data_IF_477730432300
#
_entry.id   IF_477730432300
#
_cell.length_a   1.000
_cell.length_b   1.000
_cell.length_c   1.000
_cell.angle_alpha   90.00
_cell.angle_beta   90.00
_cell.angle_gamma   90.00
#
_symmetry.space_group_name_H-M   'P 1'
#
loop_
_entity.id
_entity.type
_entity.pdbx_description
1 polymer ?
#
# COMPACT_ATOMS: atom_id res chain seq x y z
N UNK A 1 -24.47 13.95 11.06
CA UNK A 1 -23.62 13.75 12.03
C UNK A 1 -22.22 13.61 11.53
N UNK A 2 -21.04 14.42 11.49
CA UNK A 2 -19.57 14.35 10.69
C UNK A 2 -19.13 12.96 11.22
N UNK A 3 -18.34 12.26 9.76
CA UNK A 3 -17.63 11.39 10.37
C UNK A 3 -16.68 11.46 11.13
N UNK A 4 -16.51 10.78 12.36
CA UNK A 4 -14.98 10.57 13.24
C UNK A 4 -14.28 10.51 12.52
N UNK A 5 -12.88 11.30 13.11
CA UNK A 5 -11.39 11.54 12.50
C UNK A 5 -11.45 9.77 12.05
N UNK A 6 -11.46 8.82 13.02
CA UNK A 6 -11.34 7.02 13.05
C UNK A 6 -11.94 6.74 11.68
N UNK A 7 -13.68 7.06 11.49
CA UNK A 7 -14.51 6.32 10.56
C UNK A 7 -13.68 6.74 9.24
N UNK A 8 -13.04 8.00 8.91
CA UNK A 8 -12.84 8.84 7.78
C UNK A 8 -11.26 7.76 7.62
N UNK A 9 -10.71 8.08 8.22
CA UNK A 9 -9.63 6.71 8.42
C UNK A 9 -10.02 5.10 7.45
N UNK A 10 -10.52 4.83 8.42
CA UNK A 10 -11.53 3.48 7.91
C UNK A 10 -11.90 3.14 6.51
N UNK A 11 -12.31 4.60 6.34
CA UNK A 11 -12.73 4.80 4.68
C UNK A 11 -11.87 4.99 3.66
N UNK A 12 -11.19 5.51 3.99
CA UNK A 12 -9.61 5.75 3.54
C UNK A 12 -9.14 4.49 3.00
N UNK A 13 -8.90 3.40 4.00
CA UNK A 13 -8.11 2.16 3.81
C UNK A 13 -9.41 1.14 3.60
N UNK A 14 -10.28 1.43 3.20
CA UNK A 14 -11.19 0.60 2.29
C UNK A 14 -11.09 0.30 0.73
N UNK A 15 -11.24 2.14 0.51
CA UNK A 15 -11.15 3.21 -0.73
C UNK A 15 -9.71 2.45 -1.11
N UNK A 16 -8.66 2.80 -0.55
CA UNK A 16 -7.40 2.44 -0.90
C UNK A 16 -6.98 0.89 -1.35
N UNK A 17 -7.93 0.00 -0.39
CA UNK A 17 -7.71 -1.64 -0.80
C UNK A 17 -8.74 -1.48 -1.74
N UNK A 18 -9.28 -1.63 -2.28
CA UNK A 18 -10.50 -1.52 -3.40
C UNK A 18 -9.56 -0.97 -4.75
N UNK A 19 -9.14 0.44 -4.67
CA UNK A 19 -8.17 0.61 -6.26
C UNK A 19 -7.00 -0.42 -6.33
N UNK A 20 -6.50 -0.69 -5.23
CA UNK A 20 -6.00 -2.20 -5.95
C UNK A 20 -6.18 -3.38 -6.30
N UNK A 21 -6.98 -3.95 -5.72
CA UNK A 21 -7.55 -5.21 -6.45
C UNK A 21 -8.55 -4.75 -7.77
N UNK A 22 -8.67 -3.24 -7.81
CA UNK A 22 -9.49 -3.24 -9.09
C UNK A 22 -8.30 -2.67 -10.51
N UNK A 23 -7.06 -2.31 -10.30
CA UNK A 23 -6.47 -2.00 -11.19
C UNK A 23 -4.40 -1.75 -10.44
N UNK A 24 -3.76 -2.56 -11.69
CA UNK A 24 -2.74 -2.97 -11.85
C UNK A 24 -2.03 -1.47 -12.04
N UNK A 25 -0.75 -0.94 -11.27
CA UNK A 25 -0.49 0.23 -11.21
C UNK A 25 -1.46 1.45 -9.57
N UNK A 26 -2.56 1.14 -9.66
CA UNK A 26 -2.61 1.50 -7.99
C UNK A 26 -1.69 2.28 -7.06
N UNK A 27 -0.91 1.23 -6.59
CA UNK A 27 -0.47 0.73 -5.70
C UNK A 27 0.77 2.22 -5.45
N UNK A 28 1.20 3.04 -6.70
CA UNK A 28 1.62 4.41 -7.00
C UNK A 28 0.70 5.67 -5.96
N UNK A 29 -0.41 5.39 -6.35
CA UNK A 29 -1.49 6.33 -5.65
C UNK A 29 -1.68 6.35 -4.29
N UNK A 30 -1.14 4.95 -3.50
CA UNK A 30 -1.08 4.81 -1.80
C UNK A 30 -0.51 6.13 -1.35
N UNK A 31 -0.90 6.51 -0.31
CA UNK A 31 0.10 6.83 1.26
C UNK A 31 1.38 6.12 1.45
N UNK A 32 2.37 6.28 2.16
CA UNK A 32 3.29 5.23 2.44
C UNK A 32 2.31 4.64 3.71
N UNK A 33 1.61 5.09 4.62
CA UNK A 33 0.57 4.33 5.31
C UNK A 33 -0.06 3.65 5.06
N UNK A 34 -1.00 3.60 3.55
CA UNK A 34 -1.63 3.16 3.31
C UNK A 34 -1.27 1.60 2.53
N UNK A 35 0.35 2.45 1.85
CA UNK A 35 0.95 0.94 1.53
C UNK A 35 1.10 -0.33 2.24
N UNK A 36 1.71 0.21 3.53
CA UNK A 36 1.95 -1.06 4.45
C UNK A 36 0.93 -1.40 5.20
N UNK A 37 -0.42 -0.86 5.27
CA UNK A 37 -1.18 -1.53 5.66
C UNK A 37 -1.83 -2.72 4.47
N UNK A 38 -1.89 -2.20 3.15
CA UNK A 38 -1.66 -2.96 2.23
C UNK A 38 -0.93 -4.23 2.13
N UNK A 39 0.29 -4.19 2.81
CA UNK A 39 1.26 -5.35 2.47
C UNK A 39 0.91 -6.42 3.77
N UNK A 40 0.73 -5.78 4.54
CA UNK A 40 0.28 -6.60 5.97
C UNK A 40 -0.85 -7.15 5.53
N UNK A 41 -2.13 -6.73 5.09
CA UNK A 41 -3.04 -7.18 4.17
C UNK A 41 -2.82 -8.43 3.27
N UNK A 42 -2.43 -8.49 1.97
CA UNK A 42 -1.74 -8.94 1.21
C UNK A 42 -1.05 -10.51 1.27
N UNK A 43 -0.08 -10.09 2.19
CA UNK A 43 0.80 -11.50 3.22
C UNK A 43 -0.37 -11.88 4.16
N UNK A 44 -0.92 -11.50 4.55
CA UNK A 44 -2.08 -12.74 5.56
C UNK A 44 -2.89 -13.02 4.77
N UNK A 45 -3.33 -12.55 3.45
CA UNK A 45 -4.08 -13.23 2.37
C UNK A 45 -3.26 -13.87 1.43
N UNK A 46 -2.16 -14.39 1.31
CA UNK A 46 -1.23 -15.05 0.40
C UNK A 46 -0.83 -16.29 1.46
N UNK A 47 -0.71 -15.98 2.51
CA UNK A 47 -0.69 -17.17 3.90
C UNK A 47 -1.80 -17.68 3.27
N UNK A 48 -3.17 -17.53 3.39
CA UNK A 48 -4.06 -17.98 3.26
C UNK A 48 -4.11 -19.33 1.20
N UNK A 49 -4.08 -18.07 0.65
CA UNK A 49 -4.14 -18.61 -0.63
C UNK A 49 -2.92 -19.00 -1.51
N UNK A 50 -1.84 -19.43 -1.09
CA UNK A 50 -0.50 -19.02 -1.55
C UNK A 50 -0.50 -18.44 -2.80
N UNK A 51 -1.06 -17.35 -3.00
CA UNK A 51 -1.07 -16.60 -4.19
C UNK A 51 -0.28 -14.92 -3.90
N UNK A 52 1.20 -15.01 -4.05
CA UNK A 52 1.85 -14.03 -3.88
C UNK A 52 2.46 -12.96 -4.72
N UNK A 53 1.08 -12.53 -5.54
CA UNK A 53 1.30 -11.88 -7.16
C UNK A 53 0.98 -10.24 -6.57
N UNK A 54 0.32 -10.04 -5.49
CA UNK A 54 -0.03 -8.75 -5.32
C UNK A 54 0.95 -8.57 -4.11
N UNK A 55 1.39 -9.06 -3.11
CA UNK A 55 2.31 -8.69 -1.96
C UNK A 55 3.55 -8.38 -3.03
N UNK A 56 4.24 -9.26 -3.93
CA UNK A 56 5.52 -8.78 -4.74
C UNK A 56 5.40 -7.16 -5.63
N UNK A 57 3.93 -6.91 -5.94
CA UNK A 57 3.58 -5.43 -6.52
C UNK A 57 3.80 -4.63 -5.59
N UNK A 58 3.25 -4.76 -4.57
CA UNK A 58 2.87 -3.80 -3.22
C UNK A 58 4.22 -3.62 -2.22
N UNK A 59 5.17 -4.36 -2.01
CA UNK A 59 6.30 -4.80 -1.84
C UNK A 59 7.87 -4.11 -3.18
N UNK A 60 7.23 -4.18 -3.79
CA UNK A 60 7.87 -3.47 -4.83
C UNK A 60 8.27 -2.11 -5.16
N UNK A 61 6.99 -1.51 -5.02
CA UNK A 61 6.67 0.10 -4.68
C UNK A 61 6.88 0.53 -3.54
N UNK A 62 7.37 -0.49 -2.38
CA UNK A 62 7.73 0.15 -1.15
C UNK A 62 9.39 0.23 -1.73
N UNK A 63 10.29 -0.90 -1.82
CA UNK A 63 11.38 -0.68 -2.34
C UNK A 63 11.85 0.59 -3.70
N UNK A 64 10.67 0.80 -4.03
CA UNK A 64 10.80 2.13 -4.84
C UNK A 64 10.85 3.15 -4.23
N UNK A 65 10.28 3.69 -3.21
CA UNK A 65 9.68 4.76 -2.71
C UNK A 65 11.44 4.94 -1.73
N UNK A 66 12.07 3.55 -0.92
CA UNK A 66 13.22 3.58 -0.36
C UNK A 66 14.38 4.08 -1.21
N UNK A 67 14.29 3.49 -2.29
CA UNK A 67 15.34 3.67 -3.41
C UNK A 67 15.51 5.31 -3.54
N UNK A 68 13.91 6.10 -3.75
CA UNK A 68 13.93 7.25 -3.82
C UNK A 68 14.38 8.57 -2.81
N UNK A 69 14.48 7.60 -1.63
CA UNK A 69 15.08 8.55 -0.41
C UNK A 69 16.34 8.26 -0.45
N UNK A 70 17.02 7.33 -0.61
CA UNK A 70 18.40 7.21 -0.46
C UNK A 70 19.03 7.76 -1.71
N UNK A 71 18.51 7.74 -2.98
CA UNK A 71 18.69 9.02 -4.42
C UNK A 71 18.40 10.49 -3.75
N UNK A 72 17.79 10.85 -3.37
CA UNK A 72 17.24 12.25 -2.53
C UNK A 72 18.74 12.37 -1.47
N UNK A 73 19.42 11.53 -0.75
CA UNK A 73 20.13 11.61 0.50
C UNK A 73 21.31 11.69 -0.55
N UNK A 74 21.64 11.16 -2.00
CA UNK A 74 23.05 11.37 -2.46
C UNK A 74 23.43 12.66 -2.90
N UNK A 75 23.89 13.44 -2.53
CA UNK A 75 24.74 14.70 -2.57
C UNK A 75 26.06 14.37 -1.48
N UNK A 76 27.35 14.04 -2.20
CA UNK A 76 28.85 14.12 -1.64
C UNK A 76 28.74 15.19 -0.85
#
# INVERSE_FOLDING_TARGET
>A
MPKSSTQRMKAKRERDYQLLLDSVGSEQKLSDTGLIEVIARCYRQAKQSGNTAMVRIVVKELFRRIDSIDGEGGAP
#
